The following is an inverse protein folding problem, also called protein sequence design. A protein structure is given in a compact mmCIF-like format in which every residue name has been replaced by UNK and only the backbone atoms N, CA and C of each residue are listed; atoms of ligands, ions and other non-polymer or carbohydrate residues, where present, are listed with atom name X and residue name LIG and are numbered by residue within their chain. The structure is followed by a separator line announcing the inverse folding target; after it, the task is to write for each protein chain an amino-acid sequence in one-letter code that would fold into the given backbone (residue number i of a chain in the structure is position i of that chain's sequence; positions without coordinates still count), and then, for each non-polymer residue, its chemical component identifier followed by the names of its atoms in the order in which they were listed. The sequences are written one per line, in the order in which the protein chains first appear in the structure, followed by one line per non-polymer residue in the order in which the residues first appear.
data_IF_604615335754
#
_entry.id   IF_604615335754
#
_cell.length_a   1.000
_cell.length_b   1.000
_cell.length_c   1.000
_cell.angle_alpha   90.00
_cell.angle_beta   90.00
_cell.angle_gamma   90.00
#
_symmetry.space_group_name_H-M   'P 1'
#
loop_
_entity.id
_entity.type
_entity.pdbx_description
1 polymer ?
#
# COMPACT_ATOMS: atom_id res chain seq x y z
N UNK A 1 27.61 -31.94 -16.65
CA UNK A 1 27.56 -31.87 -15.69
C UNK A 1 27.39 -30.57 -14.99
N UNK A 2 28.79 -29.46 -15.05
CA UNK A 2 28.95 -28.39 -14.28
C UNK A 2 27.57 -27.20 -14.84
N UNK A 3 27.41 -27.45 -16.10
CA UNK A 3 26.27 -26.26 -16.71
C UNK A 3 25.02 -26.93 -16.35
N UNK A 4 24.21 -28.16 -16.10
CA UNK A 4 23.09 -28.64 -15.82
C UNK A 4 22.88 -27.98 -14.53
N UNK A 5 24.09 -28.35 -13.55
CA UNK A 5 23.86 -27.75 -12.44
C UNK A 5 24.13 -26.21 -12.13
N UNK A 6 24.33 -25.49 -13.16
CA UNK A 6 24.47 -23.94 -13.15
C UNK A 6 23.10 -23.11 -13.94
N UNK A 7 22.62 -24.53 -14.69
CA UNK A 7 21.19 -23.93 -15.20
C UNK A 7 19.97 -24.03 -13.96
N UNK A 8 20.40 -25.52 -13.49
CA UNK A 8 19.44 -25.71 -12.28
C UNK A 8 19.31 -24.41 -11.03
N UNK A 9 21.02 -24.10 -10.80
CA UNK A 9 20.29 -23.07 -9.64
C UNK A 9 20.12 -21.78 -10.15
N UNK A 10 20.34 -21.34 -11.37
CA UNK A 10 19.56 -20.59 -12.04
C UNK A 10 18.18 -20.30 -12.23
N UNK A 11 17.97 -21.54 -12.27
CA UNK A 11 16.23 -21.55 -12.48
C UNK A 11 15.61 -21.18 -10.86
N UNK A 12 16.39 -22.37 -10.12
CA UNK A 12 15.83 -22.07 -8.85
C UNK A 12 15.92 -20.81 -7.86
N UNK A 13 17.05 -19.85 -8.54
CA UNK A 13 17.12 -18.64 -8.03
C UNK A 13 15.65 -18.04 -8.14
N UNK A 14 15.61 -17.68 -9.80
CA UNK A 14 14.57 -17.52 -10.85
C UNK A 14 13.17 -17.66 -9.48
N UNK A 15 12.86 -19.06 -9.76
CA UNK A 15 11.54 -19.31 -9.10
C UNK A 15 11.45 -19.09 -7.86
N UNK A 16 12.43 -18.92 -6.65
CA UNK A 16 12.38 -18.33 -5.89
C UNK A 16 12.40 -16.95 -5.43
N UNK A 17 13.09 -15.90 -6.07
CA UNK A 17 13.23 -14.94 -5.62
C UNK A 17 12.79 -13.80 -6.79
N UNK A 18 12.53 -13.99 -7.73
CA UNK A 18 12.42 -13.34 -9.07
C UNK A 18 10.74 -13.51 -9.39
N UNK A 19 10.01 -14.41 -9.31
CA UNK A 19 8.84 -15.33 -10.06
C UNK A 19 8.20 -14.30 -8.79
N UNK A 20 8.16 -14.75 -7.86
CA UNK A 20 6.90 -13.84 -6.53
C UNK A 20 7.23 -12.08 -6.87
N UNK A 21 8.08 -11.85 -7.53
CA UNK A 21 7.61 -10.34 -7.69
C UNK A 21 7.36 -10.14 -9.54
N UNK A 22 6.89 -10.70 -9.96
CA UNK A 22 5.95 -10.89 -11.27
C UNK A 22 4.66 -11.51 -11.04
N UNK A 23 4.28 -12.75 -9.86
CA UNK A 23 3.49 -13.38 -9.49
C UNK A 23 2.28 -12.75 -8.39
N UNK A 24 1.88 -11.33 -9.35
CA UNK A 24 0.33 -10.91 -8.48
C UNK A 24 -0.24 -11.45 -7.68
N UNK A 25 -0.81 -11.57 -7.10
CA UNK A 25 -1.46 -11.73 -5.63
C UNK A 25 -2.84 -10.92 -5.41
N UNK A 26 -4.24 -11.06 -6.04
CA UNK A 26 -5.15 -10.45 -5.40
C UNK A 26 -5.45 -10.86 -4.29
N UNK A 27 -5.49 -10.24 -2.89
CA UNK A 27 -5.99 -10.78 -1.95
C UNK A 27 -7.43 -10.01 -1.74
N UNK A 28 -8.17 -11.05 -1.04
CA UNK A 28 -9.60 -10.68 -0.43
C UNK A 28 -9.89 -10.93 0.69
N UNK A 29 -10.28 -9.00 1.20
CA UNK A 29 -10.73 -9.22 2.95
C UNK A 29 -12.41 -8.82 2.62
N UNK A 30 -13.01 -9.85 3.46
CA UNK A 30 -14.42 -9.58 3.84
C UNK A 30 -14.55 -8.96 4.82
N UNK A 31 -14.67 -7.46 5.22
CA UNK A 31 -14.55 -6.96 6.64
C UNK A 31 -16.27 -5.94 6.58
N UNK A 32 -17.46 -6.40 6.47
CA UNK A 32 -18.64 -5.88 6.58
C UNK A 32 -18.67 -4.87 7.70
N UNK A 33 -18.55 -3.75 7.51
CA UNK A 33 -18.97 -2.81 8.42
C UNK A 33 -20.61 -2.20 8.18
N UNK A 34 -21.20 -2.85 7.00
CA UNK A 34 -22.47 -1.90 6.44
C UNK A 34 -21.96 -1.28 5.21
N UNK A 35 -21.23 -0.79 4.38
CA UNK A 35 -20.68 0.42 3.62
C UNK A 35 -21.39 -0.40 2.45
N UNK A 36 -21.24 -1.85 1.81
CA UNK A 36 -21.62 -2.36 0.72
C UNK A 36 -20.42 -1.94 -0.22
N UNK A 37 -19.60 -1.33 0.10
CA UNK A 37 -18.31 -1.06 -0.89
C UNK A 37 -17.46 -1.59 -1.09
N UNK A 38 -16.62 -1.68 -2.48
CA UNK A 38 -15.47 -2.76 -3.04
C UNK A 38 -14.39 -1.41 -3.08
N UNK A 39 -13.42 -1.70 -2.33
CA UNK A 39 -12.10 -0.78 -1.78
C UNK A 39 -10.75 -1.52 -3.07
N UNK A 40 -10.17 -0.82 -3.91
CA UNK A 40 -8.89 -1.86 -4.26
C UNK A 40 -7.53 -0.82 -3.34
N UNK A 41 -6.90 -1.63 -2.63
CA UNK A 41 -5.68 -1.21 -2.23
C UNK A 41 -4.75 -1.57 -2.98
N UNK A 42 -3.70 -0.42 -3.34
CA UNK A 42 -2.59 -0.55 -3.92
C UNK A 42 -1.44 0.33 -3.27
N UNK A 43 -0.61 -0.72 -2.58
CA UNK A 43 0.34 -0.34 -1.77
C UNK A 43 1.72 -0.30 -2.40
N UNK A 44 2.65 0.63 -1.80
CA UNK A 44 4.73 0.53 -1.97
C UNK A 44 4.64 0.04 -3.33
N UNK A 45 4.34 0.91 -3.81
CA UNK A 45 4.27 0.84 -5.78
C UNK A 45 5.82 0.70 -6.23
N UNK A 46 6.72 1.50 -5.38
CA UNK A 46 8.12 1.41 -6.00
C UNK A 46 8.64 1.40 -7.31
N UNK A 47 8.11 1.98 -8.03
CA UNK A 47 7.94 2.24 -9.65
C UNK A 47 9.43 2.22 -10.16
N UNK A 48 10.14 1.89 -9.58
CA UNK A 48 11.91 1.93 -9.64
C UNK A 48 12.58 0.32 -9.77
N UNK A 49 11.80 -0.28 -9.32
CA UNK A 49 11.57 -1.72 -8.80
C UNK A 49 10.98 -2.74 -9.14
N UNK A 50 9.44 -2.40 -9.72
CA UNK A 50 8.04 -2.97 -10.06
C UNK A 50 7.99 -3.58 -10.91
N UNK A 51 8.63 -4.77 -11.35
CA UNK A 51 8.00 -6.01 -12.29
C UNK A 51 7.06 -6.49 -12.98
N UNK A 52 5.70 -5.81 -12.43
CA UNK A 52 3.87 -5.35 -12.71
C UNK A 52 3.98 -4.33 -13.79
N UNK A 53 3.76 -4.81 -14.97
CA UNK A 53 3.86 -3.49 -15.94
C UNK A 53 2.67 -3.12 -15.55
N UNK A 54 2.30 -1.71 -16.36
CA UNK A 54 0.77 -0.46 -16.21
C UNK A 54 -0.02 -1.45 -16.24
N UNK A 55 -0.13 -2.57 -17.82
CA UNK A 55 -0.95 -2.94 -18.29
C UNK A 55 -1.27 -3.94 -17.83
N UNK A 56 -1.05 -4.49 -16.83
CA UNK A 56 -1.31 -5.59 -16.27
C UNK A 56 -1.88 -5.08 -14.62
N UNK A 57 -2.10 -3.81 -14.00
CA UNK A 57 -2.08 -2.99 -13.22
C UNK A 57 -3.32 -2.73 -13.86
N UNK A 58 -3.80 -1.75 -14.58
CA UNK A 58 -5.25 -1.76 -15.49
C UNK A 58 -5.92 -2.65 -15.75
N UNK A 59 -5.32 -3.57 -15.77
CA UNK A 59 -5.96 -5.25 -16.17
C UNK A 59 -6.86 -5.48 -15.27
N UNK A 60 -6.46 -5.75 -14.15
CA UNK A 60 -6.61 -6.15 -12.83
C UNK A 60 -7.81 -4.58 -12.33
N UNK A 61 -7.27 -3.93 -12.25
CA UNK A 61 -8.22 -2.48 -11.84
C UNK A 61 -9.77 -2.68 -12.52
N UNK A 62 -9.89 -2.63 -13.77
CA UNK A 62 -10.85 -3.15 -14.87
C UNK A 62 -11.39 -4.87 -14.01
N UNK A 63 -10.49 -5.96 -13.91
CA UNK A 63 -10.93 -7.13 -13.75
C UNK A 63 -12.23 -6.90 -11.95
N UNK A 64 -11.57 -6.01 -11.17
CA UNK A 64 -12.05 -6.35 -10.00
C UNK A 64 -13.31 -5.46 -9.60
N UNK A 65 -13.03 -4.57 -10.73
CA UNK A 65 -14.64 -3.47 -10.47
C UNK A 65 -14.72 -2.41 -9.05
N UNK A 66 -13.80 -2.09 -8.85
CA UNK A 66 -14.05 -1.27 -7.30
C UNK A 66 -14.75 -0.01 -7.45
N UNK A 67 -15.23 0.02 -6.05
CA UNK A 67 -15.81 1.23 -6.28
C UNK A 67 -14.86 2.83 -5.95
N UNK A 68 -13.98 2.10 -5.26
CA UNK A 68 -12.83 3.00 -4.17
C UNK A 68 -11.81 2.75 -4.80
N UNK A 69 -10.77 2.91 -5.14
CA UNK A 69 -9.28 3.07 -4.78
C UNK A 69 -8.22 3.60 -4.04
N UNK A 70 -7.63 3.35 -3.18
CA UNK A 70 -6.99 3.73 -2.33
C UNK A 70 -5.52 3.51 -2.74
N UNK A 71 -4.65 4.69 -2.87
CA UNK A 71 -2.74 4.41 -3.01
C UNK A 71 -2.23 4.57 -1.69
N UNK A 72 -1.83 3.59 -0.74
CA UNK A 72 -1.15 3.52 0.72
C UNK A 72 0.22 3.70 0.86
N UNK A 73 0.67 4.81 -0.10
CA UNK A 73 2.14 5.02 0.10
C UNK A 73 3.11 4.58 -0.63
N UNK A 74 4.49 4.86 -0.89
CA UNK A 74 5.47 3.98 -1.21
C UNK A 74 5.76 4.44 -3.15
N UNK A 75 6.10 5.48 -3.59
CA UNK A 75 5.38 5.07 -5.07
C UNK A 75 6.84 5.16 -5.55
N UNK A 76 7.99 5.89 -5.12
CA UNK A 76 9.09 6.04 -5.73
C UNK A 76 10.14 7.40 -4.96
N UNK A 77 11.23 6.95 -4.48
CA UNK A 77 12.36 7.79 -4.10
C UNK A 77 12.77 8.80 -5.29
N UNK A 78 12.84 7.79 -6.84
CA UNK A 78 14.01 8.54 -7.03
C UNK A 78 13.22 9.75 -8.18
N UNK A 79 13.32 10.87 -8.58
CA UNK A 79 13.17 11.08 -9.80
C UNK A 79 12.81 10.74 -11.21
N UNK A 80 14.23 9.96 -11.52
CA UNK A 80 14.35 9.63 -12.66
C UNK A 80 12.79 8.74 -13.17
N UNK A 81 12.61 8.19 -12.21
CA UNK A 81 10.73 6.90 -12.61
C UNK A 81 9.29 8.19 -12.16
N UNK A 82 9.92 9.18 -12.03
CA UNK A 82 8.30 9.89 -12.39
C UNK A 82 7.88 9.73 -13.58
N UNK A 83 8.65 9.56 -14.57
CA UNK A 83 8.03 9.16 -15.86
C UNK A 83 7.25 8.08 -15.86
N UNK A 84 7.82 7.10 -15.34
CA UNK A 84 7.42 5.81 -14.83
C UNK A 84 5.95 6.10 -14.32
N UNK A 85 6.32 6.45 -13.06
CA UNK A 85 4.96 6.70 -11.97
C UNK A 85 3.73 7.29 -12.59
N UNK A 86 3.64 7.47 -13.79
CA UNK A 86 2.53 8.81 -14.29
C UNK A 86 1.72 7.77 -14.94
N UNK A 87 2.77 6.57 -15.56
CA UNK A 87 1.88 5.52 -16.54
C UNK A 87 1.28 4.36 -15.60
N UNK A 88 1.71 4.36 -14.46
CA UNK A 88 0.59 3.38 -13.16
C UNK A 88 -0.19 4.42 -12.85
N UNK A 89 -0.07 5.50 -12.42
CA UNK A 89 -1.25 6.01 -12.33
C UNK A 89 -2.48 6.34 -13.04
N UNK A 90 -1.80 6.49 -14.55
CA UNK A 90 -3.00 6.44 -15.61
C UNK A 90 -3.77 5.17 -15.45
N UNK A 91 -2.76 4.18 -15.47
CA UNK A 91 -3.76 3.10 -15.64
C UNK A 91 -4.32 2.37 -14.34
N UNK A 92 -4.17 3.18 -13.18
CA UNK A 92 -5.19 3.03 -12.16
C UNK A 92 -6.12 4.11 -12.06
N UNK A 93 -5.85 5.28 -12.73
CA UNK A 93 -7.03 5.67 -13.04
C UNK A 93 -8.05 5.67 -14.03
N UNK A 94 -7.57 4.81 -15.12
CA UNK A 94 -8.37 4.54 -15.92
C UNK A 94 -10.25 3.93 -16.18
N UNK A 95 -10.31 3.42 -15.06
CA UNK A 95 -11.73 3.33 -14.89
C UNK A 95 -12.74 4.32 -14.28
N UNK A 96 -12.38 5.26 -14.25
CA UNK A 96 -13.17 6.32 -13.99
C UNK A 96 -13.65 6.51 -12.09
N UNK A 97 -13.40 5.07 -11.32
CA UNK A 97 -13.89 5.52 -10.08
C UNK A 97 -12.49 6.69 -9.04
N UNK A 98 -13.17 7.21 -7.99
CA UNK A 98 -12.58 7.75 -7.09
C UNK A 98 -11.12 7.23 -6.53
N UNK A 99 -10.02 8.27 -7.16
CA UNK A 99 -8.78 7.61 -6.37
C UNK A 99 -8.01 8.42 -5.13
N UNK A 100 -8.14 7.81 -4.06
CA UNK A 100 -7.55 8.67 -2.89
C UNK A 100 -5.71 7.92 -2.55
N UNK A 101 -5.07 8.74 -1.70
CA UNK A 101 -3.59 8.40 -1.80
C UNK A 101 -3.03 9.62 -0.19
N UNK A 102 -2.32 8.18 0.20
CA UNK A 102 -1.75 9.01 1.66
C UNK A 102 -0.41 8.67 0.62
N UNK A 103 0.81 9.66 1.24
CA UNK A 103 2.58 9.23 0.72
C UNK A 103 3.07 8.72 2.34
N UNK A 104 4.29 7.66 1.85
CA UNK A 104 5.22 6.62 2.24
C UNK A 104 6.02 7.45 2.56
N UNK A 105 7.42 6.74 3.35
CA UNK A 105 8.32 7.11 3.44
C UNK A 105 9.54 7.24 2.77
N UNK A 106 9.24 6.72 1.32
CA UNK A 106 10.17 6.72 0.92
C UNK A 106 9.45 8.01 -0.42
N UNK A 107 8.29 8.29 -0.05
CA UNK A 107 7.95 9.69 -1.21
C UNK A 107 8.69 10.94 -0.08
N UNK A 108 9.21 10.54 0.92
CA UNK A 108 9.29 11.96 1.22
C UNK A 108 11.08 12.44 1.30
N UNK A 109 11.43 10.94 0.95
CA UNK A 109 12.93 10.90 0.34
C UNK A 109 12.99 11.80 -1.26
N UNK A 110 11.78 11.65 -1.91
CA UNK A 110 11.59 12.56 -3.61
C UNK A 110 12.72 13.29 -3.38
N UNK A 111 13.51 14.09 -4.38
CA UNK A 111 14.22 15.10 -4.56
C UNK A 111 13.10 16.31 -4.68
N UNK A 112 12.35 15.79 -5.75
CA UNK A 112 11.25 16.65 -6.10
C UNK A 112 9.86 16.61 -5.92
N UNK A 113 9.39 16.65 -4.46
CA UNK A 113 8.55 16.21 -4.18
C UNK A 113 6.98 16.89 -4.95
N UNK A 114 7.48 17.93 -5.49
CA UNK A 114 6.21 19.13 -6.02
C UNK A 114 5.69 18.32 -7.72
N UNK A 115 6.89 17.67 -8.26
CA UNK A 115 6.59 17.19 -9.25
C UNK A 115 5.78 15.68 -9.08
N UNK A 116 6.38 15.58 -7.94
CA UNK A 116 5.38 13.84 -8.12
C UNK A 116 3.95 14.18 -7.63
N UNK A 117 3.75 15.22 -6.62
CA UNK A 117 2.19 15.26 -6.20
C UNK A 117 1.56 16.21 -7.57
N UNK A 118 2.42 16.86 -8.62
CA UNK A 118 1.56 17.25 -9.57
C UNK A 118 1.20 15.87 -10.56
N UNK A 119 1.98 14.85 -10.79
CA UNK A 119 1.48 13.52 -11.18
C UNK A 119 -0.20 13.23 -11.25
N UNK A 120 -0.20 12.99 -9.24
CA UNK A 120 -1.16 12.96 -8.96
C UNK A 120 -2.31 14.08 -8.88
N UNK A 121 -2.26 15.46 -9.28
CA UNK A 121 -3.25 15.96 -9.54
C UNK A 121 -3.71 15.67 -11.17
N UNK A 122 -2.72 15.65 -11.71
CA UNK A 122 -2.98 15.83 -13.16
C UNK A 122 -3.77 14.46 -13.74
N UNK A 123 -3.87 13.30 -12.91
CA UNK A 123 -4.47 12.37 -13.21
C UNK A 123 -5.70 12.11 -11.88
N UNK A 124 -6.56 13.26 -11.19
CA UNK A 124 -7.51 13.79 -10.64
C UNK A 124 -7.18 12.89 -9.70
N UNK A 125 -6.19 12.33 -8.62
CA UNK A 125 -6.06 11.75 -7.16
C UNK A 125 -6.00 12.44 -6.16
N UNK A 126 -7.06 12.62 -5.60
CA UNK A 126 -6.92 13.28 -3.97
C UNK A 126 -6.39 12.40 -2.94
N UNK A 127 -4.82 13.43 -2.92
CA UNK A 127 -3.58 13.10 -1.80
C UNK A 127 -4.19 13.69 -0.30
N UNK A 128 -4.46 13.09 0.54
CA UNK A 128 -4.91 13.13 1.88
C UNK A 128 -3.33 13.18 2.67
N UNK A 129 -3.26 14.11 3.53
CA UNK A 129 -2.09 14.50 4.51
C UNK A 129 -2.98 15.02 5.91
N UNK A 130 -2.85 14.68 6.57
CA UNK A 130 -3.74 13.97 7.96
C UNK A 130 -4.87 15.10 7.44
N UNK A 131 -5.69 14.71 7.29
CA UNK A 131 -6.96 15.43 6.84
C UNK A 131 -8.07 14.02 6.01
N UNK A 132 -9.37 14.75 6.03
CA UNK A 132 -10.22 13.99 5.90
C UNK A 132 -11.63 14.58 4.75
N UNK A 133 -12.10 13.58 4.05
CA UNK A 133 -13.13 13.79 2.93
C UNK A 133 -14.59 12.97 3.44
N UNK A 134 -15.23 13.85 3.62
CA UNK A 134 -16.65 13.43 3.45
C UNK A 134 -17.33 13.17 2.15
N UNK A 135 -17.95 11.56 2.23
CA UNK A 135 -18.06 11.27 1.02
C UNK A 135 -19.84 10.59 1.82
N UNK A 136 -20.65 10.65 0.63
CA UNK A 136 -22.28 10.08 0.92
C UNK A 136 -22.45 9.30 1.72
N UNK A 137 -21.44 7.65 1.89
CA UNK A 137 -21.50 6.67 2.77
C UNK A 137 -20.88 6.35 3.99
N UNK A 138 -19.60 6.98 3.70
CA UNK A 138 -19.07 7.37 4.78
C UNK A 138 -17.78 8.38 4.72
N UNK A 139 -16.73 8.57 6.02
CA UNK A 139 -15.68 9.57 6.07
C UNK A 139 -14.58 8.90 5.67
N UNK A 140 -13.79 9.36 4.72
CA UNK A 140 -12.20 9.17 4.57
C UNK A 140 -11.07 9.66 5.14
N UNK A 141 -10.06 8.86 6.00
CA UNK A 141 -9.57 9.85 6.56
C UNK A 141 -7.90 9.65 5.91
N UNK A 142 -7.26 10.32 5.86
CA UNK A 142 -5.69 10.28 4.94
C UNK A 142 -4.61 10.41 6.51
N UNK A 143 -4.18 9.68 7.10
CA UNK A 143 -3.26 10.20 7.80
C UNK A 143 -1.55 9.90 7.48
N UNK A 144 -1.12 10.98 7.41
CA UNK A 144 0.47 11.07 6.46
C UNK A 144 1.15 10.22 7.59
N UNK A 145 2.76 9.85 6.70
CA UNK A 145 3.42 8.95 7.58
C UNK A 145 4.21 9.39 8.70
N UNK A 146 3.75 8.03 9.46
CA UNK A 146 4.00 7.97 10.69
C UNK A 146 5.70 8.01 10.98
N UNK A 147 6.67 6.89 10.69
CA UNK A 147 7.67 6.98 10.34
C UNK A 147 8.48 7.89 10.52
N UNK A 148 8.27 8.87 9.17
CA UNK A 148 9.26 10.07 8.87
C UNK A 148 8.58 11.08 10.07
N UNK A 149 7.92 11.13 11.61
CA UNK A 149 7.40 11.99 12.15
C UNK A 149 5.78 13.43 11.40
N UNK A 150 5.79 12.75 10.20
CA UNK A 150 4.18 13.94 9.43
C UNK A 150 3.03 13.64 10.19
N UNK A 151 3.05 12.45 10.64
CA UNK A 151 1.31 11.89 10.93
C UNK A 151 0.88 12.82 12.18
N UNK A 152 -0.32 13.21 11.81
CA UNK A 152 -1.20 14.37 12.69
C UNK A 152 -2.47 14.00 13.39
N UNK A 153 -2.49 13.12 13.87
CA UNK A 153 -4.03 12.27 14.09
C UNK A 153 -4.98 12.89 14.25
N UNK A 154 -5.01 14.13 15.26
CA UNK A 154 -5.93 15.04 15.65
C UNK A 154 -6.13 15.79 14.70
N UNK A 155 -5.13 16.33 13.39
CA UNK A 155 -5.88 16.62 12.61
C UNK A 155 -6.35 16.11 11.63
N UNK A 156 -5.93 14.87 10.82
CA UNK A 156 -6.93 13.76 10.41
C UNK A 156 -8.04 13.94 10.82
N UNK A 157 -8.85 13.45 12.09
CA UNK A 157 -9.96 13.52 12.38
C UNK A 157 -10.52 15.06 12.67
N UNK A 158 -10.47 16.32 12.60
CA UNK A 158 -10.89 17.28 13.35
C UNK A 158 -12.09 17.25 12.25
N UNK A 159 -12.59 17.02 11.07
CA UNK A 159 -13.91 17.16 10.28
C UNK A 159 -14.64 16.30 10.12
N UNK A 160 -14.19 15.03 10.63
CA UNK A 160 -15.16 13.84 10.52
C UNK A 160 -16.63 13.91 10.82
N UNK A 161 -17.71 13.36 9.95
CA UNK A 161 -18.76 13.34 10.49
C UNK A 161 -19.00 12.19 11.12
N UNK A 162 -19.42 11.64 12.41
CA UNK A 162 -19.29 10.64 13.29
C UNK A 162 -20.50 9.92 13.13
N UNK A 163 -21.53 10.22 12.58
CA UNK A 163 -22.59 9.47 12.08
C UNK A 163 -21.98 8.37 10.62
N UNK A 164 -21.50 8.62 10.33
CA UNK A 164 -21.40 7.87 8.97
C UNK A 164 -19.74 6.90 9.97
N UNK A 165 -19.22 5.66 9.09
CA UNK A 165 -18.40 5.04 9.18
C UNK A 165 -16.76 5.61 8.60
N UNK A 166 -16.14 5.60 9.89
CA UNK A 166 -14.32 5.95 9.78
C UNK A 166 -13.87 5.03 8.63
N UNK A 167 -13.23 5.61 7.52
CA UNK A 167 -12.34 4.64 6.81
C UNK A 167 -11.15 5.29 7.06
N UNK A 168 -9.72 5.00 7.54
CA UNK A 168 -8.25 5.24 7.19
C UNK A 168 -7.82 4.84 6.49
N UNK A 169 -6.81 5.72 5.98
CA UNK A 169 -5.38 5.58 4.86
C UNK A 169 -4.31 5.83 5.20
N UNK A 170 -2.99 4.88 5.55
CA UNK A 170 -2.14 5.57 5.97
C UNK A 170 -1.45 4.57 5.31
N UNK A 171 0.01 5.54 5.35
CA UNK A 171 0.97 3.91 4.96
C UNK A 171 2.07 3.08 6.13
N UNK A 172 2.32 3.87 6.86
CA UNK A 172 2.85 3.22 8.51
C UNK A 172 1.90 2.48 9.30
N UNK A 173 1.80 1.23 9.51
CA UNK A 173 0.76 0.40 9.81
C UNK A 173 0.90 1.25 11.50
N UNK A 174 2.46 1.11 12.18
CA UNK A 174 2.49 1.46 13.46
C UNK A 174 1.81 2.61 13.91
N UNK A 175 1.60 3.69 13.02
CA UNK A 175 0.32 4.63 13.95
C UNK A 175 -0.76 4.45 14.55
N UNK A 176 -1.35 2.73 14.28
CA UNK A 176 -2.48 2.53 15.00
C UNK A 176 -2.15 2.19 16.66
N UNK A 177 -0.75 2.40 17.09
CA UNK A 177 -0.22 2.53 19.07
C UNK A 177 -0.15 3.31 19.15
N UNK A 178 -0.61 4.74 18.72
CA UNK A 178 -0.52 6.11 19.04
C UNK A 178 -2.03 6.31 18.79
N UNK A 179 -3.46 5.41 18.08
CA UNK A 179 -4.40 5.87 17.49
C UNK A 179 -5.47 6.15 18.99
N UNK A 180 -6.01 7.21 19.00
CA UNK A 180 -6.76 7.45 20.19
C UNK A 180 -8.39 7.98 20.08
N UNK A 181 -8.63 7.73 18.36
CA UNK A 181 -9.68 8.10 17.62
C UNK A 181 -10.21 6.47 16.88
N UNK A 182 -11.75 6.67 17.81
CA UNK A 182 -12.08 4.96 17.12
C UNK A 182 -12.47 5.49 14.81
N UNK A 183 -11.93 3.89 14.82
CA UNK A 183 -11.84 3.94 13.31
C UNK A 183 -12.91 2.97 13.23
N UNK A 184 -13.68 2.55 11.89
CA UNK A 184 -14.52 1.11 11.69
C UNK A 184 -13.55 0.24 10.96
N UNK A 185 -12.85 0.72 9.97
CA UNK A 185 -11.67 0.40 8.74
C UNK A 185 -10.28 1.03 8.63
N UNK A 186 -8.97 0.30 8.74
CA UNK A 186 -7.91 1.03 8.41
C UNK A 186 -7.19 -0.05 7.49
N UNK A 187 -6.35 1.28 6.89
CA UNK A 187 -5.65 0.15 5.65
C UNK A 187 -3.88 0.72 5.31
N UNK A 188 -3.32 0.07 5.48
CA UNK A 188 -1.88 0.21 5.36
C UNK A 188 -0.73 -0.81 4.12
N UNK A 189 0.56 0.06 4.54
CA UNK A 189 1.36 -1.21 3.49
C UNK A 189 2.33 -1.03 4.53
N UNK A 190 3.83 -0.60 3.71
CA UNK A 190 4.77 -0.68 4.59
C UNK A 190 5.69 -1.56 5.06
N UNK A 191 5.20 -2.60 5.07
CA UNK A 191 6.38 -3.88 5.35
C UNK A 191 6.54 -5.00 4.85
N UNK A 192 5.79 -4.91 3.31
CA UNK A 192 5.88 -5.97 2.50
C UNK A 192 5.87 -7.43 2.53
N UNK A 193 5.02 -7.50 3.85
CA UNK A 193 4.81 -8.97 4.11
C UNK A 193 6.28 -9.27 4.92
N UNK A 194 7.14 -9.03 5.15
CA UNK A 194 8.71 -8.90 5.24
C UNK A 194 9.85 -9.56 4.52
N UNK A 195 9.09 -8.90 2.84
CA UNK A 195 9.76 -9.37 1.44
C UNK A 195 10.45 -10.51 1.25
N UNK A 196 10.92 -10.91 2.11
CA UNK A 196 12.21 -12.16 2.49
C UNK A 196 11.68 -13.00 4.24
N UNK A 197 10.39 -13.83 3.43
CA UNK A 197 9.99 -15.07 5.06
C UNK A 197 11.24 -15.86 5.05
N UNK A 198 12.40 -15.44 5.59
CA UNK A 198 13.06 -16.25 6.38
C UNK A 198 13.02 -16.17 7.97
N UNK A 199 13.10 -17.20 7.97
CA UNK A 199 12.84 -17.38 9.99
C UNK A 199 14.05 -16.57 10.47
N UNK A 200 13.65 -15.60 11.80
CA UNK A 200 14.45 -14.71 12.49
C UNK A 200 15.07 -13.57 11.85
N UNK A 201 15.26 -13.59 10.26
CA UNK A 201 15.61 -12.44 9.55
C UNK A 201 15.08 -11.25 9.99
N UNK A 202 13.92 -10.87 9.74
CA UNK A 202 12.77 -9.89 10.11
C UNK A 202 13.49 -9.50 11.47
N UNK A 203 13.62 -9.67 12.32
CA UNK A 203 13.93 -9.55 13.97
C UNK A 203 15.73 -8.80 13.48
N UNK A 204 16.35 -8.75 13.34
CA UNK A 204 17.81 -8.73 12.95
C UNK A 204 17.19 -6.61 12.10
N UNK A 205 16.67 -6.41 11.82
CA UNK A 205 16.26 -5.40 10.91
C UNK A 205 14.48 -5.25 11.14
N UNK A 206 13.89 -4.70 12.28
CA UNK A 206 12.20 -4.18 12.44
C UNK A 206 12.21 -2.95 12.15
N UNK A 207 10.63 -3.28 11.48
CA UNK A 207 10.49 -1.86 10.51
C UNK A 207 9.42 -1.09 11.81
N UNK A 208 9.73 -0.87 12.78
CA UNK A 208 8.54 -0.44 14.27
C UNK A 208 8.27 -1.60 15.01
N UNK A 209 7.60 -1.07 16.35
CA UNK A 209 7.27 -1.94 17.21
C UNK A 209 5.93 -3.02 16.93
N UNK A 210 5.23 -2.72 15.85
CA UNK A 210 4.06 -3.91 15.36
C UNK A 210 5.23 -5.12 14.73
N UNK A 211 6.17 -4.78 13.71
CA UNK A 211 6.90 -5.88 12.98
C UNK A 211 7.87 -6.43 14.13
N UNK A 212 7.85 -5.85 15.17
CA UNK A 212 8.84 -6.99 16.76
C UNK A 212 7.85 -7.34 17.46
N UNK A 213 6.62 -7.81 17.20
CA UNK A 213 5.26 -8.17 17.47
C UNK A 213 5.14 -9.31 16.82
N UNK A 214 5.57 -9.70 16.00
CA UNK A 214 4.98 -10.46 14.73
C UNK A 214 4.33 -9.90 13.44
N UNK A 215 3.68 -8.69 13.85
CA UNK A 215 2.30 -7.99 12.91
C UNK A 215 3.12 -7.62 11.73
N UNK A 216 2.90 -8.24 10.50
CA UNK A 216 3.58 -7.71 9.44
C UNK A 216 2.79 -7.68 7.83
N UNK A 217 1.55 -8.18 7.81
CA UNK A 217 0.25 -8.64 7.29
C UNK A 217 -0.74 -8.80 7.26
N UNK A 218 -1.57 -8.76 6.79
CA UNK A 218 -2.99 -9.38 7.25
C UNK A 218 -3.99 -8.48 8.04
N UNK A 219 -5.57 -8.81 8.31
CA UNK A 219 -6.01 -8.33 9.35
C UNK A 219 -5.89 -8.69 10.29
N UNK A 220 -6.03 -6.95 11.36
CA UNK A 220 -5.65 -7.31 13.00
C UNK A 220 -6.71 -6.30 13.37
N UNK A 221 -6.65 -6.47 14.89
CA UNK A 221 -7.47 -5.32 15.98
C UNK A 221 -6.62 -4.87 16.90
N UNK A 222 -7.33 -3.34 16.54
CA UNK A 222 -6.90 -2.20 17.71
C UNK A 222 -8.00 -2.31 18.53
N UNK A 223 -8.00 -1.61 20.13
CA UNK A 223 -9.00 -1.45 20.50
C UNK A 223 -9.83 0.03 19.99
N UNK A 224 -9.34 0.77 19.13
CA UNK A 224 -9.74 1.72 18.38
C UNK A 224 -10.43 1.27 16.97
N UNK A 225 -10.22 0.23 16.58
CA UNK A 225 -10.63 -0.48 14.90
C UNK A 225 -10.14 -1.71 14.43
N UNK A 226 -10.78 -2.19 13.38
CA UNK A 226 -9.80 -3.08 12.30
C UNK A 226 -9.01 -2.18 12.08
N UNK A 227 -7.49 -2.94 11.45
CA UNK A 227 -6.41 -2.60 10.53
C UNK A 227 -5.89 -3.79 9.56
N UNK A 228 -6.09 -3.12 7.72
CA UNK A 228 -5.20 -4.65 7.31
C UNK A 228 -3.90 -3.91 7.34
N UNK A 229 -3.16 -4.76 7.36
CA UNK A 229 -1.58 -4.36 6.76
C UNK A 229 -1.20 -5.12 5.39
N UNK A 230 -1.54 -4.49 3.78
CA UNK A 230 -0.93 -5.40 2.59
C UNK A 230 0.75 -5.69 2.75
N UNK A 231 0.78 -6.45 1.54
CA UNK A 231 2.23 -7.29 1.36
C UNK A 231 2.96 -6.01 0.41
N UNK A 232 1.90 -5.29 -0.54
CA UNK A 232 2.61 -4.42 -1.13
C UNK A 232 3.08 -5.36 -2.21
N UNK A 233 2.62 -4.27 -3.67
CA UNK A 233 2.91 -5.01 -4.60
C UNK A 233 4.73 -4.58 -5.37
N UNK A 234 5.22 -3.77 -5.12
CA UNK A 234 6.44 -3.59 -5.43
C UNK A 234 8.01 -3.82 -4.00
N UNK A 235 8.85 -3.91 -4.40
CA UNK A 235 10.00 -4.35 -3.68
C UNK A 235 10.52 -3.26 -2.93
N UNK A 236 11.22 -3.20 -1.71
CA UNK A 236 12.00 -2.22 -1.39
C UNK A 236 14.05 -2.96 -1.21
N UNK A 237 14.22 -1.99 -1.16
CA UNK A 237 16.11 -2.09 -1.02
C UNK A 237 16.67 -3.60 -2.11
N UNK A 238 16.11 -4.53 -1.82
CA UNK A 238 16.64 -5.86 -2.96
C UNK A 238 15.28 -5.90 -3.90
N UNK A 239 15.50 -5.58 -5.47
CA UNK A 239 14.84 -6.14 -6.10
C UNK A 239 14.41 -7.77 -6.36
N UNK A 240 13.96 -8.31 -5.16
CA UNK A 240 13.81 -9.74 -5.11
C UNK A 240 12.68 -9.90 -3.75
N UNK A 241 11.69 -11.38 -4.18
CA UNK A 241 11.04 -11.67 -2.64
C UNK A 241 10.96 -12.84 -2.40
N UNK A 242 11.09 -13.64 -1.17
CA UNK A 242 11.22 -14.28 -0.99
C UNK A 242 10.06 -15.28 -0.42
N UNK A 243 9.10 -16.36 -0.58
CA UNK A 243 7.84 -16.67 -0.19
C UNK A 243 7.11 -15.88 0.52
N UNK A 244 7.12 -14.26 -0.60
CA UNK A 244 5.69 -13.50 -0.25
C UNK A 244 5.97 -13.18 -1.95
N UNK A 245 4.47 -13.22 -2.09
CA UNK A 245 4.52 -12.30 -3.86
C UNK A 245 3.88 -11.17 -3.34
N UNK A 246 4.14 -10.15 -4.49
CA UNK A 246 3.60 -8.96 -5.02
C UNK A 246 1.56 -9.09 -4.61
N UNK A 247 1.20 -8.01 -4.23
CA UNK A 247 -0.45 -8.30 -3.90
C UNK A 247 -0.74 -7.30 -4.23
N UNK A 248 -2.32 -7.29 -4.70
CA UNK A 248 -3.00 -5.72 -4.68
C UNK A 248 -4.12 -6.17 -3.72
N UNK A 249 -5.09 -5.80 -3.09
CA UNK A 249 -5.65 -6.22 -1.40
C UNK A 249 -6.86 -5.82 -2.48
N UNK A 250 -8.19 -6.62 -2.24
CA UNK A 250 -9.35 -6.03 -2.57
C UNK A 250 -10.46 -6.35 -0.96
N UNK A 251 -10.89 -5.00 -0.74
CA UNK A 251 -11.62 -4.99 0.43
C UNK A 251 -12.84 -5.05 0.07
N UNK A 252 -13.76 -5.86 0.78
CA UNK A 252 -15.37 -5.77 1.10
C UNK A 252 -15.95 -5.34 2.32
N UNK A 253 -16.31 -3.98 2.76
CA UNK A 253 -16.41 -3.11 3.33
C UNK A 253 -18.19 -3.18 4.06
#
# INVERSE_FOLDING_TARGET
MVLIALIGMSALFYLLLIMPTQWLKIERVAHPIGLGKRFLQISDLHVDMLRIGPDKMEAVVRAEKPDYIVLTGDYTYRREYLPRLALYLKAITAVGVPVYAVLGNHDYQQPRPREMLTLFREQGIAILRNGSVSLPEFTLIGIDNYSTGHSRISEAFLNIERSKPAIVITHDPNVVLKMNQNYDYLMAGHFHGKQFNIPFFFKLKPKGPLSQRGIYRGLHRSEQGAYYISKGIGQAGVNARFMVRSEVTVHEL
#
